data_IF_529776525047
#
_entry.id   IF_529776525047
#
_cell.length_a   1.000
_cell.length_b   1.000
_cell.length_c   1.000
_cell.angle_alpha   90.00
_cell.angle_beta   90.00
_cell.angle_gamma   90.00
#
_symmetry.space_group_name_H-M   'P 1'
#
loop_
_entity.id
_entity.type
_entity.pdbx_description
1 polymer ?
#
# COMPACT_ATOMS: atom_id res chain seq x y z
N UNK A 1 0.45 -41.44 -4.51
CA UNK A 1 1.37 -41.72 -3.31
C UNK A 1 2.59 -42.12 -3.78
N UNK A 2 3.25 -40.88 -3.81
CA UNK A 2 4.09 -40.19 -2.84
C UNK A 2 5.87 -40.79 -2.45
N UNK A 3 6.99 -40.64 -3.06
CA UNK A 3 8.11 -40.77 -2.43
C UNK A 3 9.19 -39.61 -3.70
N UNK A 4 9.31 -38.12 -3.13
CA UNK A 4 10.24 -37.61 -3.56
C UNK A 4 11.00 -36.29 -2.45
N UNK A 5 11.08 -36.92 -1.60
CA UNK A 5 10.98 -35.57 -0.64
C UNK A 5 12.48 -36.14 0.70
N UNK A 6 13.59 -36.20 -0.14
CA UNK A 6 14.55 -36.61 -0.02
C UNK A 6 16.28 -35.08 -0.32
N UNK A 7 15.76 -34.83 -0.74
CA UNK A 7 16.20 -33.50 -1.31
C UNK A 7 16.76 -32.33 -0.53
N UNK A 8 15.81 -31.49 0.15
CA UNK A 8 15.39 -30.29 1.01
C UNK A 8 16.02 -30.58 2.26
N UNK A 9 16.56 -31.56 3.06
CA UNK A 9 16.77 -31.72 4.54
C UNK A 9 18.73 -30.98 4.37
N UNK A 10 19.39 -31.08 3.43
CA UNK A 10 20.88 -30.81 3.36
C UNK A 10 21.13 -28.93 3.09
N UNK A 11 20.06 -28.42 2.11
CA UNK A 11 20.12 -26.96 1.98
C UNK A 11 19.96 -26.11 3.65
N UNK A 12 19.20 -26.71 4.25
CA UNK A 12 18.38 -25.69 5.52
C UNK A 12 19.95 -26.25 6.83
N UNK A 13 20.61 -27.11 6.68
CA UNK A 13 21.65 -27.43 7.49
C UNK A 13 22.75 -26.81 7.76
N UNK A 14 22.96 -26.09 6.92
CA UNK A 14 24.42 -25.21 5.72
C UNK A 14 24.21 -24.21 6.41
N UNK A 15 23.11 -23.37 6.00
CA UNK A 15 23.32 -22.10 6.27
C UNK A 15 23.10 -21.45 7.89
N UNK A 16 22.82 -22.17 8.41
CA UNK A 16 22.57 -22.05 9.73
C UNK A 16 23.73 -22.84 11.05
N UNK A 17 25.30 -23.30 10.05
CA UNK A 17 26.52 -22.90 11.03
C UNK A 17 27.34 -21.79 10.49
N UNK A 18 26.62 -21.42 9.69
CA UNK A 18 28.07 -19.76 8.79
C UNK A 18 26.99 -18.62 9.55
N UNK A 19 26.03 -18.87 9.96
CA UNK A 19 25.40 -17.51 10.92
C UNK A 19 26.08 -17.32 12.45
N UNK A 20 25.99 -18.35 13.10
CA UNK A 20 26.48 -18.86 14.05
C UNK A 20 28.06 -18.37 14.51
N UNK A 21 29.26 -18.24 13.43
CA UNK A 21 30.61 -18.19 13.12
C UNK A 21 30.45 -16.64 13.09
N UNK A 22 29.48 -15.89 12.50
CA UNK A 22 29.80 -14.28 12.08
C UNK A 22 29.52 -13.43 13.70
N UNK A 23 28.71 -14.20 14.58
CA UNK A 23 28.28 -13.50 15.77
C UNK A 23 29.09 -13.68 17.09
N UNK A 24 29.66 -14.65 16.76
CA UNK A 24 31.12 -14.52 17.79
C UNK A 24 32.23 -14.04 17.51
N UNK A 25 32.88 -13.19 16.72
CA UNK A 25 33.88 -12.83 15.86
C UNK A 25 33.97 -11.28 16.83
N UNK A 26 32.90 -10.33 17.27
CA UNK A 26 33.28 -9.12 18.31
C UNK A 26 33.07 -9.33 19.50
N UNK A 27 33.81 -9.81 20.26
CA UNK A 27 33.53 -9.81 21.58
C UNK A 27 33.27 -8.43 22.49
N UNK A 28 32.22 -8.08 22.79
CA UNK A 28 31.67 -7.10 23.65
C UNK A 28 31.51 -7.99 25.23
N UNK A 29 32.08 -8.01 26.03
CA UNK A 29 32.41 -8.49 26.91
C UNK A 29 32.08 -7.67 27.98
N UNK A 30 30.91 -7.33 28.95
CA UNK A 30 30.60 -6.99 29.90
C UNK A 30 30.29 -7.52 30.97
N UNK A 31 31.05 -7.73 32.39
CA UNK A 31 31.69 -8.63 33.04
C UNK A 31 30.47 -8.45 34.15
N UNK A 32 29.73 -9.84 34.67
CA UNK A 32 28.75 -9.43 35.88
C UNK A 32 27.39 -9.88 35.78
N UNK A 33 27.20 -11.11 36.03
CA UNK A 33 25.78 -10.86 36.61
C UNK A 33 24.45 -11.50 35.39
N UNK A 34 24.78 -12.89 34.57
CA UNK A 34 24.15 -14.22 34.82
C UNK A 34 22.89 -14.08 34.43
N UNK A 35 22.07 -12.81 33.57
CA UNK A 35 20.69 -12.60 33.58
C UNK A 35 20.33 -11.63 32.79
N UNK A 36 20.50 -11.98 31.26
CA UNK A 36 20.12 -11.21 30.14
C UNK A 36 19.60 -11.74 28.84
N UNK A 37 20.55 -12.88 28.94
CA UNK A 37 20.78 -13.46 27.35
C UNK A 37 18.79 -14.27 26.95
N UNK A 38 18.58 -14.29 28.25
CA UNK A 38 17.46 -15.34 28.17
C UNK A 38 15.72 -14.13 28.24
N UNK A 39 16.43 -13.09 28.48
CA UNK A 39 14.98 -11.84 28.35
C UNK A 39 15.54 -10.97 27.25
N UNK A 40 16.72 -10.97 26.26
CA UNK A 40 16.64 -10.53 25.23
C UNK A 40 16.07 -11.57 24.13
N UNK A 41 16.26 -12.53 24.09
CA UNK A 41 15.27 -13.32 23.26
C UNK A 41 13.78 -13.69 23.69
N UNK A 42 13.43 -13.53 24.57
CA UNK A 42 11.72 -13.74 24.94
C UNK A 42 11.58 -11.98 24.53
N UNK A 43 12.14 -10.86 24.59
CA UNK A 43 11.94 -9.78 24.04
C UNK A 43 11.56 -9.77 22.34
N UNK A 44 12.64 -10.59 21.81
CA UNK A 44 12.62 -10.68 20.30
C UNK A 44 11.34 -11.96 19.84
N UNK A 45 10.96 -12.93 20.72
CA UNK A 45 9.89 -13.87 20.50
C UNK A 45 8.55 -12.68 20.85
N UNK A 46 8.34 -11.85 21.90
CA UNK A 46 7.20 -11.23 22.19
C UNK A 46 7.31 -9.93 21.18
N UNK A 47 8.44 -9.40 20.59
CA UNK A 47 8.26 -8.71 19.29
C UNK A 47 7.25 -9.38 18.07
N UNK A 48 7.74 -10.94 17.36
CA UNK A 48 6.90 -11.64 16.55
C UNK A 48 5.53 -12.00 17.10
N UNK A 49 5.07 -12.71 18.66
CA UNK A 49 4.11 -12.69 19.04
C UNK A 49 3.20 -12.23 19.07
N UNK A 50 3.52 -10.55 19.85
CA UNK A 50 2.43 -9.92 19.93
C UNK A 50 2.33 -8.84 18.60
N UNK A 51 1.30 -9.68 17.82
CA UNK A 51 0.50 -9.01 16.66
C UNK A 51 -0.72 -8.37 17.45
N UNK A 52 -0.41 -7.67 18.03
CA UNK A 52 -1.99 -6.53 18.57
C UNK A 52 -1.22 -5.12 18.10
N UNK A 53 -0.67 -5.02 16.51
CA UNK A 53 -0.67 -3.00 16.54
C UNK A 53 -2.39 -2.98 16.44
N UNK A 54 -2.42 -2.50 17.55
CA UNK A 54 -3.65 -1.59 17.65
C UNK A 54 -3.85 -0.53 16.59
N UNK A 55 -4.67 -0.92 15.94
CA UNK A 55 -4.87 -0.56 14.47
C UNK A 55 -4.50 1.49 14.47
N UNK A 56 -4.17 1.72 14.39
CA UNK A 56 -4.79 3.33 14.72
C UNK A 56 -5.88 3.81 13.79
N UNK A 57 -7.49 4.07 14.12
CA UNK A 57 -8.10 4.05 13.53
C UNK A 57 -8.68 3.46 11.84
N UNK A 58 -8.63 2.28 11.93
CA UNK A 58 -9.39 2.21 10.18
C UNK A 58 -10.47 3.13 9.91
N UNK A 59 -10.10 4.02 9.27
CA UNK A 59 -11.17 4.70 8.42
C UNK A 59 -12.66 3.63 7.78
N UNK A 60 -13.77 3.46 8.44
CA UNK A 60 -14.65 2.60 8.69
C UNK A 60 -14.93 2.50 6.78
N UNK A 61 -14.70 2.93 6.42
CA UNK A 61 -14.66 2.76 4.50
C UNK A 61 -13.30 2.44 3.39
N UNK A 62 -14.33 2.08 2.60
CA UNK A 62 -13.42 1.78 1.40
C UNK A 62 -12.68 2.75 0.22
N UNK A 63 -13.91 3.86 0.79
CA UNK A 63 -13.99 5.16 0.18
C UNK A 63 -13.54 6.24 1.43
N UNK A 64 -12.18 7.01 0.84
CA UNK A 64 -11.76 7.71 1.83
C UNK A 64 -11.47 9.20 1.22
N UNK A 65 -11.84 10.37 1.40
CA UNK A 65 -11.48 12.19 1.01
C UNK A 65 -10.20 12.45 1.87
N UNK A 66 -9.35 12.51 1.55
CA UNK A 66 -8.22 12.87 2.32
C UNK A 66 -7.12 14.22 1.93
N UNK A 67 -7.14 15.23 3.16
CA UNK A 67 -6.04 16.43 2.43
C UNK A 67 -4.67 16.05 1.53
N UNK A 68 -4.18 15.13 2.58
CA UNK A 68 -2.58 14.90 2.13
C UNK A 68 -2.53 12.86 2.07
N UNK A 69 -1.28 12.74 1.49
CA UNK A 69 -0.99 11.63 1.63
C UNK A 69 -0.11 11.02 3.06
N UNK A 70 0.40 11.46 3.74
CA UNK A 70 0.85 11.45 4.77
C UNK A 70 -0.45 10.67 5.84
N UNK A 71 -1.68 10.69 5.38
CA UNK A 71 -2.79 10.16 6.13
C UNK A 71 -2.86 8.49 5.49
N UNK A 72 -1.96 8.53 4.54
CA UNK A 72 -2.20 7.21 3.97
C UNK A 72 -1.23 6.17 5.24
N UNK A 73 -2.03 5.31 5.69
CA UNK A 73 -1.46 4.20 6.92
C UNK A 73 -1.72 2.65 6.10
N UNK A 74 -1.07 2.56 4.59
CA UNK A 74 -0.85 1.28 4.11
C UNK A 74 -0.02 0.41 3.82
N UNK A 75 -0.06 -0.58 4.32
CA UNK A 75 1.23 -1.94 3.94
C UNK A 75 1.63 -1.73 2.44
N UNK A 76 0.53 -1.67 1.16
CA UNK A 76 0.75 -1.74 -0.21
C UNK A 76 0.14 -0.72 -0.65
N UNK A 77 0.52 0.04 -1.65
CA UNK A 77 0.42 1.44 -1.99
C UNK A 77 0.07 1.08 -3.77
N UNK A 78 -0.37 1.62 -4.29
CA UNK A 78 -0.49 2.45 -5.60
C UNK A 78 -1.13 3.52 -5.72
N UNK A 79 -0.34 4.83 -6.41
CA UNK A 79 -0.48 5.86 -6.16
C UNK A 79 -0.57 6.44 -7.78
N UNK A 80 -2.42 6.97 -8.19
CA UNK A 80 -1.74 7.25 -9.41
C UNK A 80 -1.92 9.18 -9.57
N UNK A 81 -0.68 9.42 -9.80
CA UNK A 81 -0.39 10.81 -9.97
C UNK A 81 0.01 11.48 -11.21
N UNK A 82 0.34 12.98 -11.10
CA UNK A 82 0.60 13.41 -12.24
C UNK A 82 2.50 13.28 -12.29
N UNK A 83 3.28 13.00 -13.17
CA UNK A 83 4.96 12.85 -13.41
C UNK A 83 5.48 14.44 -12.59
N UNK A 84 6.59 13.90 -12.74
CA UNK A 84 7.19 15.13 -11.14
C UNK A 84 6.72 15.39 -9.95
N UNK A 85 5.95 14.29 -9.59
CA UNK A 85 5.70 14.29 -8.04
C UNK A 85 6.59 13.53 -7.79
N UNK A 86 7.29 13.28 -5.93
CA UNK A 86 7.95 12.44 -5.54
C UNK A 86 7.15 11.10 -4.74
N UNK A 87 7.32 9.77 -5.37
CA UNK A 87 6.74 8.77 -4.94
C UNK A 87 7.00 8.50 -3.87
N UNK A 88 6.61 8.10 -2.82
CA UNK A 88 6.88 7.78 -1.40
C UNK A 88 7.66 6.33 -1.58
N UNK A 89 9.00 5.71 -0.82
CA UNK A 89 9.63 4.63 -0.59
C UNK A 89 8.69 3.63 -0.42
N UNK A 90 8.73 2.68 -1.43
CA UNK A 90 8.00 1.46 -1.32
C UNK A 90 6.70 1.64 -2.05
N UNK A 91 5.90 2.62 -2.10
CA UNK A 91 4.80 2.49 -3.44
C UNK A 91 4.97 2.93 -5.12
N UNK A 92 3.73 2.20 -5.08
CA UNK A 92 3.83 1.96 -6.70
C UNK A 92 3.07 3.19 -7.63
N UNK A 93 3.49 3.23 -8.55
CA UNK A 93 2.91 4.79 -9.07
C UNK A 93 2.45 4.21 -10.62
N UNK A 94 0.93 5.28 -11.17
CA UNK A 94 0.96 5.30 -12.47
C UNK A 94 0.91 6.63 -12.29
N UNK A 95 1.37 7.09 -13.97
CA UNK A 95 1.06 8.66 -14.03
C UNK A 95 0.35 8.87 -15.26
N UNK A 96 -0.44 9.91 -14.56
CA UNK A 96 -1.46 10.48 -15.69
C UNK A 96 -1.09 11.40 -16.25
N UNK A 97 -1.05 12.19 -17.36
CA UNK A 97 -0.24 13.32 -18.39
C UNK A 97 -0.82 13.22 -20.04
N UNK A 98 -0.40 14.61 -20.35
CA UNK A 98 -0.98 14.63 -21.60
C UNK A 98 0.63 14.70 -22.12
N UNK A 99 1.78 14.53 -22.00
CA UNK A 99 2.91 13.99 -22.13
C UNK A 99 3.08 12.79 -22.79
N UNK A 100 3.43 12.08 -24.30
CA UNK A 100 3.36 10.78 -24.76
C UNK A 100 4.22 10.08 -23.76
N UNK A 101 3.85 8.99 -23.40
CA UNK A 101 4.36 7.84 -22.74
C UNK A 101 3.97 7.79 -21.63
N UNK A 102 3.08 8.66 -21.19
CA UNK A 102 1.74 7.91 -19.71
C UNK A 102 0.61 8.36 -20.44
N UNK A 103 -0.22 7.28 -19.27
CA UNK A 103 -1.59 7.76 -19.33
C UNK A 103 -2.39 8.97 -19.67
N UNK A 104 -2.50 9.02 -20.80
CA UNK A 104 -3.25 10.65 -20.84
C UNK A 104 -4.92 10.55 -19.92
N UNK A 105 -5.12 11.58 -19.38
CA UNK A 105 -5.90 11.96 -18.68
C UNK A 105 -7.40 11.51 -18.79
N UNK A 106 -7.33 12.16 -20.33
CA UNK A 106 -9.08 11.57 -20.81
C UNK A 106 -8.83 9.70 -21.28
N UNK A 107 -7.86 8.89 -20.87
CA UNK A 107 -7.80 7.52 -20.91
C UNK A 107 -8.15 6.73 -19.64
N UNK A 108 -9.86 7.88 -19.23
CA UNK A 108 -10.00 6.54 -17.88
C UNK A 108 -10.34 5.41 -18.05
N UNK A 109 -11.35 4.40 -19.12
CA UNK A 109 -10.60 3.30 -19.57
C UNK A 109 -9.65 2.34 -19.19
N UNK A 110 -8.68 2.99 -19.46
CA UNK A 110 -7.44 2.58 -19.76
C UNK A 110 -6.69 2.69 -18.22
N UNK A 111 -6.71 4.08 -17.47
CA UNK A 111 -6.55 4.08 -16.34
C UNK A 111 -7.00 3.01 -15.39
N UNK A 112 -8.20 3.21 -15.64
CA UNK A 112 -8.88 2.03 -14.75
C UNK A 112 -8.77 0.41 -14.71
N UNK A 113 -8.21 -0.41 -16.00
CA UNK A 113 -7.70 -1.27 -16.24
C UNK A 113 -6.56 -1.70 -16.07
N UNK A 114 -5.80 -0.72 -15.66
CA UNK A 114 -4.27 -0.77 -15.24
C UNK A 114 -4.27 -0.95 -13.94
N UNK A 115 -5.42 -0.08 -13.21
CA UNK A 115 -5.59 -0.42 -11.82
C UNK A 115 -5.72 -1.72 -11.42
N UNK A 116 -6.32 -1.78 -12.29
CA UNK A 116 -7.57 -3.64 -12.08
C UNK A 116 -6.29 -4.54 -11.72
N UNK A 117 -5.43 -4.24 -13.04
CA UNK A 117 -4.37 -5.12 -13.25
C UNK A 117 -3.59 -5.43 -11.85
N UNK A 118 -3.48 -4.49 -11.58
CA UNK A 118 -2.25 -4.29 -10.29
C UNK A 118 -3.01 -4.54 -9.37
N UNK A 119 -4.24 -4.60 -8.81
CA UNK A 119 -5.02 -4.95 -7.85
C UNK A 119 -5.24 -6.54 -7.66
N UNK A 120 -5.65 -7.05 -9.20
CA UNK A 120 -5.04 -8.80 -9.42
C UNK A 120 -3.75 -9.41 -8.87
N UNK A 121 -2.69 -8.52 -9.49
CA UNK A 121 -1.63 -9.12 -8.93
C UNK A 121 -1.07 -9.20 -7.29
N UNK A 122 -1.59 -8.30 -6.87
CA UNK A 122 -1.62 -7.75 -5.47
C UNK A 122 -2.70 -7.49 -4.67
N UNK A 123 -3.62 -7.96 -4.32
CA UNK A 123 -4.81 -8.29 -3.58
C UNK A 123 -4.83 -7.65 -2.29
N UNK A 124 -5.45 -6.83 -2.03
CA UNK A 124 -5.41 -5.81 -0.78
C UNK A 124 -4.50 -4.28 -1.10
N UNK A 125 -3.99 -3.89 -2.07
CA UNK A 125 -3.27 -3.06 -1.94
C UNK A 125 -4.42 -1.77 -2.40
N UNK A 126 -3.69 -0.37 -1.45
CA UNK A 126 -4.67 0.65 -1.34
C UNK A 126 -4.74 1.30 -3.19
N UNK A 127 -5.75 1.88 -3.46
CA UNK A 127 -5.56 3.01 -4.57
C UNK A 127 -5.52 4.47 -3.49
N UNK A 128 -4.56 5.09 -4.06
CA UNK A 128 -4.43 6.42 -4.17
C UNK A 128 -4.64 7.67 -5.10
N UNK A 129 -5.84 8.17 -5.45
CA UNK A 129 -5.21 8.91 -6.69
C UNK A 129 -5.33 10.34 -5.98
N UNK A 130 -4.07 11.09 -6.65
CA UNK A 130 -3.80 12.36 -6.59
C UNK A 130 -4.54 13.38 -7.96
N UNK A 131 -4.59 14.47 -7.79
CA UNK A 131 -4.64 15.58 -8.67
C UNK A 131 -6.23 14.99 -9.48
N UNK A 132 -7.30 14.72 -8.73
CA UNK A 132 -8.75 13.80 -9.30
C UNK A 132 -9.29 15.36 -10.53
N UNK A 133 -8.97 16.71 -9.95
CA UNK A 133 -9.66 18.10 -10.56
C UNK A 133 -8.89 17.76 -11.61
N UNK A 134 -7.53 17.12 -11.87
CA UNK A 134 -7.01 17.46 -13.70
C UNK A 134 -7.91 16.38 -14.28
N UNK A 135 -8.33 15.39 -13.69
CA UNK A 135 -9.33 13.93 -14.45
C UNK A 135 -10.51 14.96 -14.55
N UNK A 136 -10.80 14.90 -13.49
CA UNK A 136 -12.42 16.17 -13.79
C UNK A 136 -12.85 17.16 -15.36
N UNK A 137 -11.18 17.93 -15.10
CA UNK A 137 -11.11 18.80 -16.13
C UNK A 137 -11.08 18.16 -17.30
N UNK A 138 -10.40 17.63 -17.62
CA UNK A 138 -10.26 16.59 -18.98
C UNK A 138 -11.37 15.70 -19.22
N UNK A 139 -12.19 15.42 -18.37
CA UNK A 139 -13.93 14.42 -18.71
C UNK A 139 -14.89 14.59 -18.90
N UNK A 140 -14.94 15.75 -17.47
CA UNK A 140 -16.43 16.33 -16.86
C UNK A 140 -16.53 15.66 -15.37
N UNK A 141 -17.39 16.10 -14.50
CA UNK A 141 -17.54 15.29 -13.08
C UNK A 141 -18.11 14.09 -13.51
N UNK A 142 -19.37 14.08 -14.21
CA UNK A 142 -20.09 12.83 -14.18
C UNK A 142 -19.32 11.51 -15.35
N UNK A 143 -18.36 11.71 -15.67
CA UNK A 143 -17.22 10.96 -16.47
C UNK A 143 -16.57 10.00 -15.59
N UNK A 144 -15.83 11.22 -14.77
CA UNK A 144 -15.00 10.82 -13.47
C UNK A 144 -15.36 10.22 -12.24
N UNK A 145 -17.12 10.74 -12.15
CA UNK A 145 -17.79 9.70 -10.96
C UNK A 145 -18.06 8.39 -11.56
N UNK A 146 -18.28 8.46 -12.65
CA UNK A 146 -18.54 6.70 -12.96
C UNK A 146 -17.49 5.55 -12.94
N UNK A 147 -16.21 6.55 -13.23
CA UNK A 147 -14.60 5.98 -13.03
C UNK A 147 -14.62 5.72 -11.58
N UNK A 148 -14.82 6.43 -10.51
CA UNK A 148 -14.81 6.50 -9.19
C UNK A 148 -15.42 5.14 -8.64
N UNK A 149 -16.76 5.35 -8.86
CA UNK A 149 -17.48 4.28 -8.57
C UNK A 149 -17.18 3.14 -8.86
N UNK A 150 -16.83 2.75 -10.48
CA UNK A 150 -16.23 1.73 -10.90
C UNK A 150 -15.02 0.87 -10.06
N UNK A 151 -14.25 1.99 -10.01
CA UNK A 151 -12.68 1.19 -9.12
C UNK A 151 -12.97 1.23 -7.87
N UNK A 152 -13.99 2.04 -7.05
CA UNK A 152 -14.27 1.60 -5.98
C UNK A 152 -14.83 0.71 -5.34
N UNK A 153 -15.44 -0.11 -6.67
CA UNK A 153 -16.14 -1.72 -6.28
C UNK A 153 -14.96 -2.70 -6.69
N UNK A 154 -13.96 -2.34 -7.53
CA UNK A 154 -12.99 -3.19 -7.85
C UNK A 154 -12.26 -2.83 -7.05
N UNK A 155 -11.65 -2.37 -5.84
CA UNK A 155 -10.97 -1.93 -4.66
C UNK A 155 -11.46 -2.73 -3.72
N UNK A 156 -12.77 -2.76 -3.44
CA UNK A 156 -13.34 -3.04 -2.37
C UNK A 156 -13.16 -4.61 -2.57
N UNK A 157 -13.78 -5.25 -3.90
CA UNK A 157 -13.76 -6.64 -3.94
C UNK A 157 -12.31 -7.55 -3.92
N UNK A 158 -11.25 -6.92 -4.23
CA UNK A 158 -9.55 -7.04 -3.99
C UNK A 158 -9.30 -6.70 -2.43
N UNK A 159 -10.19 -6.50 -1.74
CA UNK A 159 -9.98 -5.91 0.02
C UNK A 159 -8.71 -5.06 0.00
N UNK A 160 -8.86 -3.91 -1.11
CA UNK A 160 -8.01 -2.63 -1.03
C UNK A 160 -8.90 -1.39 -0.30
N UNK A 161 -7.97 -0.21 -0.36
CA UNK A 161 -8.54 0.79 -0.15
C UNK A 161 -8.94 1.91 -0.74
N UNK A 162 -9.46 2.56 -1.36
CA UNK A 162 -9.56 3.77 -2.39
C UNK A 162 -9.67 5.13 -1.54
N UNK A 163 -8.76 6.02 -1.54
CA UNK A 163 -7.86 7.64 -1.35
C UNK A 163 -7.89 8.31 -2.19
N UNK A 164 -9.31 9.60 -2.39
CA UNK A 164 -9.04 10.72 -3.04
C UNK A 164 -8.37 11.52 -2.28
N UNK A 165 -7.09 11.99 -2.87
CA UNK A 165 -6.54 13.36 -2.05
C UNK A 165 -7.33 14.62 -3.05
N UNK A 166 -7.43 15.59 -2.14
CA UNK A 166 -8.39 16.64 -2.61
C UNK A 166 -8.72 17.59 -1.98
N UNK A 167 -9.08 18.98 -1.95
CA UNK A 167 -9.70 20.07 -0.83
C UNK A 167 -11.09 19.92 -1.37
N UNK A 168 -11.69 20.13 -0.73
CA UNK A 168 -12.95 20.62 -0.93
C UNK A 168 -13.47 21.81 -1.17
N UNK A 169 -12.58 23.37 -1.37
CA UNK A 169 -12.71 24.38 -1.82
C UNK A 169 -12.27 24.18 -3.83
N UNK A 170 -11.90 23.02 -4.42
CA UNK A 170 -11.77 23.41 -5.64
C UNK A 170 -12.58 22.70 -6.59
N UNK A 171 -14.11 22.14 -5.98
CA UNK A 171 -15.32 21.56 -6.35
C UNK A 171 -16.09 22.43 -6.41
N UNK A 172 -17.45 22.02 -7.11
CA UNK A 172 -18.73 22.55 -6.85
C UNK A 172 -19.01 22.22 -5.80
N UNK A 173 -19.93 22.68 -4.98
CA UNK A 173 -20.77 22.38 -3.58
C UNK A 173 -21.56 20.85 -4.06
N UNK A 174 -22.25 20.73 -5.10
CA UNK A 174 -22.79 19.90 -5.75
C UNK A 174 -21.77 18.90 -5.87
N UNK A 175 -21.09 18.99 -6.23
CA UNK A 175 -19.98 17.82 -7.17
C UNK A 175 -19.32 17.53 -5.62
N UNK A 176 -18.60 18.64 -4.52
CA UNK A 176 -18.07 17.52 -3.33
C UNK A 176 -19.42 16.97 -2.49
N UNK A 177 -19.93 17.41 -2.86
CA UNK A 177 -21.26 16.43 -2.08
C UNK A 177 -21.77 15.59 -2.66
N UNK A 178 -21.29 14.89 -3.63
CA UNK A 178 -21.89 13.64 -4.06
C UNK A 178 -20.36 12.78 -3.89
N UNK A 179 -19.45 13.51 -4.30
CA UNK A 179 -18.33 12.59 -3.72
C UNK A 179 -17.85 12.18 -2.37
N UNK A 180 -18.30 13.07 -1.06
CA UNK A 180 -18.94 12.98 0.18
C UNK A 180 -19.45 11.65 0.27
N UNK A 181 -20.79 11.55 -0.44
CA UNK A 181 -21.80 10.33 -0.22
C UNK A 181 -21.10 9.04 -0.45
N UNK A 182 -19.70 9.19 -1.32
CA UNK A 182 -19.24 7.73 -1.54
C UNK A 182 -18.67 7.46 -0.24
N UNK A 183 -17.97 8.08 0.52
CA UNK A 183 -17.30 8.35 2.16
C UNK A 183 -18.14 7.11 2.69
N UNK A 184 -17.45 6.16 2.97
CA UNK A 184 -18.28 4.72 3.86
C UNK A 184 -17.58 3.48 3.20
#
# INVERSE_FOLDING_TARGET
MMTSALTEGLHVHLHNHLQKRYLYSRGLLIPGKGMVVKALTSMLIQAWAGNSYSSPLRSPGYFNIIGSREAVREGSVLLVTRPGREVPPGWKALFVSTVPGFIGPRELPKLLHSIIDELKKNPGTAVVLECPEYMVLHNGFRSFLRFLNALRDHVMLTGGRLYLITDPSVWKEREFALLRRMEG
#
